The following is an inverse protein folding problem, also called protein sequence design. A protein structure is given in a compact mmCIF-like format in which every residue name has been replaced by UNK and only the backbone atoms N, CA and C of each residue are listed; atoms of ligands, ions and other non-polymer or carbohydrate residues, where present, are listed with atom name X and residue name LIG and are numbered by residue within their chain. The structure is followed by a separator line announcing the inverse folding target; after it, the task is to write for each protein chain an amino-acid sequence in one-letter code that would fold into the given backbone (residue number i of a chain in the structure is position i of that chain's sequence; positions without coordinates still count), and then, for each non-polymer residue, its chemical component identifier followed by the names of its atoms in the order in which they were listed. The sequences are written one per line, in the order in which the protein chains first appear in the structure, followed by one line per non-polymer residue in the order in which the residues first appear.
data_IF_156717862361
#
_entry.id   IF_156717862361
#
_cell.length_a   1.000
_cell.length_b   1.000
_cell.length_c   1.000
_cell.angle_alpha   90.00
_cell.angle_beta   90.00
_cell.angle_gamma   90.00
#
_symmetry.space_group_name_H-M   'P 1'
#
loop_
_entity.id
_entity.type
_entity.pdbx_description
1 polymer ?
#
# COMPACT_ATOMS: atom_id res chain seq x y z
N UNK A 1 -22.01 -3.57 -12.65
CA UNK A 1 -21.19 -2.74 -12.84
C UNK A 1 -21.39 -1.50 -12.85
N UNK A 2 -20.35 -0.47 -13.29
CA UNK A 2 -20.09 0.87 -13.19
C UNK A 2 -19.63 1.69 -14.33
N UNK A 3 -19.98 3.36 -14.68
CA UNK A 3 -18.95 3.42 -15.93
C UNK A 3 -18.54 4.88 -14.91
N UNK A 4 -17.03 4.84 -15.02
CA UNK A 4 -16.09 5.77 -15.37
C UNK A 4 -16.35 6.71 -16.46
N UNK A 5 -16.73 7.59 -16.54
CA UNK A 5 -16.82 8.60 -17.59
C UNK A 5 -17.43 7.82 -18.76
N UNK A 6 -16.47 7.39 -19.50
CA UNK A 6 -17.01 6.71 -20.71
C UNK A 6 -16.45 5.06 -20.95
N UNK A 7 -15.90 5.15 -20.08
CA UNK A 7 -15.01 3.33 -19.36
C UNK A 7 -16.20 2.34 -18.91
N UNK A 8 -16.52 1.69 -18.87
CA UNK A 8 -17.47 0.20 -18.21
C UNK A 8 -16.61 -0.56 -17.34
N UNK A 9 -16.47 0.00 -15.94
CA UNK A 9 -16.21 -1.00 -15.08
C UNK A 9 -17.03 -1.98 -14.34
N UNK A 10 -16.37 -3.24 -14.14
CA UNK A 10 -17.03 -4.09 -13.18
C UNK A 10 -16.83 -3.94 -11.36
N UNK A 11 -17.86 -4.30 -11.69
CA UNK A 11 -17.88 -4.21 -9.36
C UNK A 11 -18.25 -5.33 -8.95
N UNK A 12 -17.64 -6.32 -8.50
CA UNK A 12 -17.32 -7.78 -8.13
C UNK A 12 -17.62 -7.41 -6.67
N UNK A 13 -18.89 -7.98 -6.17
CA UNK A 13 -19.47 -7.93 -4.72
C UNK A 13 -19.43 -9.60 -4.24
N UNK A 14 -19.34 -10.83 -5.33
CA UNK A 14 -19.81 -11.64 -5.08
C UNK A 14 -18.20 -12.06 -4.22
N UNK A 15 -17.80 -13.30 -2.96
CA UNK A 15 -16.75 -13.23 -2.08
C UNK A 15 -16.08 -14.60 -3.43
N UNK A 16 -16.54 -15.45 -3.50
CA UNK A 16 -16.00 -16.63 -4.60
C UNK A 16 -15.87 -15.61 -5.69
N UNK A 17 -15.87 -14.72 -6.64
CA UNK A 17 -15.61 -13.98 -7.98
C UNK A 17 -14.32 -12.98 -7.60
N UNK A 18 -14.67 -12.27 -5.82
CA UNK A 18 -13.05 -11.75 -5.41
C UNK A 18 -12.39 -12.82 -5.10
N UNK A 19 -12.24 -13.54 -4.61
CA UNK A 19 -10.97 -14.93 -4.33
C UNK A 19 -10.60 -15.59 -5.51
N UNK A 20 -11.35 -15.28 -6.88
CA UNK A 20 -10.72 -15.90 -8.13
C UNK A 20 -9.88 -14.75 -8.14
N UNK A 21 -10.65 -13.56 -8.57
CA UNK A 21 -9.72 -12.31 -9.18
C UNK A 21 -8.09 -12.11 -8.42
N UNK A 22 -8.56 -11.85 -6.92
CA UNK A 22 -7.27 -11.79 -6.07
C UNK A 22 -6.46 -12.65 -5.59
N UNK A 23 -7.06 -14.07 -5.80
CA UNK A 23 -5.64 -14.92 -5.04
C UNK A 23 -5.72 -15.93 -6.43
N UNK A 24 -6.67 -16.65 -6.65
CA UNK A 24 -6.55 -17.92 -7.97
C UNK A 24 -6.03 -17.74 -9.32
N UNK A 25 -6.89 -16.38 -9.73
CA UNK A 25 -6.32 -15.82 -11.14
C UNK A 25 -5.86 -14.57 -10.68
N UNK A 26 -5.08 -14.32 -9.94
CA UNK A 26 -4.81 -13.07 -9.95
C UNK A 26 -3.51 -12.71 -10.69
N UNK A 27 -3.28 -13.34 -11.34
CA UNK A 27 -1.79 -13.57 -12.11
C UNK A 27 -2.18 -12.86 -13.69
N UNK A 28 -3.87 -13.16 -13.59
CA UNK A 28 -4.11 -12.35 -15.03
C UNK A 28 -4.67 -10.74 -14.53
N UNK A 29 -4.36 -10.22 -13.56
CA UNK A 29 -5.29 -8.91 -13.17
C UNK A 29 -3.88 -8.42 -12.63
N UNK A 30 -2.53 -7.91 -13.57
CA UNK A 30 -1.51 -7.14 -13.30
C UNK A 30 -1.84 -5.64 -13.17
N UNK A 31 -3.12 -5.52 -14.24
CA UNK A 31 -2.90 -4.02 -14.04
C UNK A 31 -3.66 -3.24 -13.25
N UNK A 32 -4.02 -2.22 -13.02
CA UNK A 32 -4.31 -1.64 -12.13
C UNK A 32 -5.47 -0.35 -12.37
N UNK A 33 -5.42 0.40 -13.48
CA UNK A 33 -6.10 0.80 -14.41
C UNK A 33 -5.77 2.66 -13.59
N UNK A 34 -4.65 2.58 -13.23
CA UNK A 34 -3.99 3.81 -12.67
C UNK A 34 -3.25 3.81 -14.18
N UNK A 35 -3.57 5.73 -14.73
CA UNK A 35 -2.94 5.80 -15.88
C UNK A 35 -0.97 6.13 -15.24
N UNK A 36 -0.36 6.22 -16.70
CA UNK A 36 0.90 5.83 -16.07
C UNK A 36 1.69 6.66 -17.63
N UNK A 37 2.55 7.62 -17.56
CA UNK A 37 3.05 8.23 -18.11
C UNK A 37 4.07 8.40 -18.24
N UNK A 38 4.89 7.34 -18.25
CA UNK A 38 6.65 6.43 -18.02
C UNK A 38 7.91 7.89 -18.83
N UNK A 39 7.00 8.09 -19.81
CA UNK A 39 8.00 8.83 -20.97
C UNK A 39 7.76 10.50 -20.44
N UNK A 40 6.59 11.12 -20.33
CA UNK A 40 7.15 12.60 -19.61
C UNK A 40 6.77 12.53 -18.06
N UNK A 41 6.85 11.66 -17.31
CA UNK A 41 6.65 11.48 -16.03
C UNK A 41 7.27 10.46 -15.02
N UNK A 42 8.45 9.90 -15.29
CA UNK A 42 8.95 8.96 -14.87
C UNK A 42 9.04 8.61 -13.61
N UNK A 43 8.87 9.56 -12.41
CA UNK A 43 8.84 10.10 -11.42
C UNK A 43 7.56 9.00 -10.52
N UNK A 44 6.53 9.24 -11.46
CA UNK A 44 5.28 8.97 -11.33
C UNK A 44 5.26 7.25 -11.38
N UNK A 45 6.09 6.49 -12.02
CA UNK A 45 6.37 5.27 -12.04
C UNK A 45 6.86 4.23 -11.16
N UNK A 46 5.75 3.21 -10.31
CA UNK A 46 6.27 3.13 -8.82
C UNK A 46 5.68 2.05 -8.81
N UNK A 47 5.29 0.77 -7.78
CA UNK A 47 5.20 -0.56 -7.77
C UNK A 47 3.38 -0.69 -7.67
N UNK A 48 2.84 0.30 -7.29
CA UNK A 48 1.59 0.85 -7.71
C UNK A 48 1.03 0.93 -8.92
N UNK A 49 1.75 1.91 -10.08
CA UNK A 49 1.57 2.24 -10.96
C UNK A 49 1.51 1.35 -12.12
N UNK A 50 3.23 0.75 -11.61
CA UNK A 50 3.55 -0.24 -12.89
C UNK A 50 2.45 -0.77 -13.20
N UNK A 51 2.70 -1.66 -14.38
CA UNK A 51 1.54 -2.47 -15.19
C UNK A 51 2.13 -3.76 -15.44
N UNK A 52 1.40 -4.81 -15.68
CA UNK A 52 2.05 -5.78 -17.36
C UNK A 52 3.15 -6.75 -16.24
N UNK A 53 4.34 -6.71 -17.06
CA UNK A 53 5.57 -7.79 -16.60
C UNK A 53 6.61 -6.98 -15.91
N UNK A 54 6.68 -5.82 -15.80
CA UNK A 54 7.21 -4.52 -14.97
C UNK A 54 7.26 -4.73 -13.98
N UNK A 55 5.61 -4.52 -13.78
CA UNK A 55 4.91 -4.77 -12.59
C UNK A 55 5.31 -5.71 -11.89
N UNK A 56 5.48 -7.22 -12.59
CA UNK A 56 5.31 -8.48 -12.01
C UNK A 56 6.93 -8.72 -11.54
N UNK A 57 7.56 -8.14 -12.36
CA UNK A 57 8.91 -8.44 -11.97
C UNK A 57 9.71 -7.69 -10.81
N UNK A 58 9.25 -5.95 -10.53
CA UNK A 58 9.45 -5.17 -9.45
C UNK A 58 8.57 -5.78 -8.03
N UNK A 59 7.72 -6.59 -8.23
CA UNK A 59 6.14 -7.13 -6.88
C UNK A 59 7.28 -8.07 -6.38
N UNK A 60 8.12 -8.99 -7.52
CA UNK A 60 8.34 -10.23 -6.81
C UNK A 60 10.01 -9.81 -6.07
N UNK A 61 10.63 -8.97 -6.51
CA UNK A 61 11.72 -7.97 -5.87
C UNK A 61 11.20 -7.70 -3.98
N UNK A 62 10.27 -6.53 -4.30
CA UNK A 62 10.18 -6.03 -3.08
C UNK A 62 9.35 -7.47 -2.00
N UNK A 63 9.02 -8.14 -2.39
CA UNK A 63 8.09 -9.24 -1.92
C UNK A 63 9.49 -9.97 -1.18
N UNK A 64 10.26 -10.15 -1.38
CA UNK A 64 11.02 -10.62 -0.96
C UNK A 64 11.67 -10.10 -0.11
N UNK A 65 11.50 -8.73 0.28
CA UNK A 65 12.44 -7.98 1.18
C UNK A 65 11.56 -7.71 2.59
N UNK A 66 10.34 -8.37 2.41
CA UNK A 66 9.12 -8.31 3.46
C UNK A 66 9.06 -9.33 3.57
N UNK A 67 10.02 -10.36 3.90
CA UNK A 67 9.62 -12.06 4.57
C UNK A 67 9.13 -11.33 5.74
N UNK A 68 8.27 -12.63 6.69
CA UNK A 68 8.34 -12.65 8.26
C UNK A 68 9.10 -12.64 8.95
N UNK A 69 10.39 -13.22 8.80
CA UNK A 69 11.49 -12.87 9.50
C UNK A 69 12.47 -11.35 9.40
N UNK A 70 12.37 -10.24 8.54
CA UNK A 70 12.39 -9.16 8.16
C UNK A 70 11.65 -8.51 8.63
N UNK A 71 10.03 -8.70 8.69
CA UNK A 71 9.48 -7.68 9.48
C UNK A 71 9.55 -8.12 10.89
N UNK A 72 9.50 -9.24 11.24
CA UNK A 72 9.95 -9.13 12.64
C UNK A 72 10.93 -8.31 13.59
N UNK A 73 12.08 -8.32 12.74
CA UNK A 73 13.21 -7.51 12.37
C UNK A 73 12.74 -5.86 13.21
N UNK A 74 12.18 -5.85 12.53
CA UNK A 74 11.91 -4.52 12.33
C UNK A 74 11.10 -3.82 13.23
N UNK A 75 10.43 -5.24 13.77
CA UNK A 75 8.82 -4.74 15.17
C UNK A 75 9.78 -4.23 16.58
N UNK A 76 10.67 -3.72 16.67
CA UNK A 76 11.34 -3.37 18.02
C UNK A 76 11.53 -1.85 17.96
N UNK A 77 12.08 -1.31 16.76
CA UNK A 77 11.72 0.08 16.11
C UNK A 77 10.60 0.33 16.38
N UNK A 78 9.70 -0.34 15.44
CA UNK A 78 8.51 -0.01 15.48
C UNK A 78 7.62 0.25 16.58
N UNK A 79 8.10 -0.98 17.73
CA UNK A 79 7.58 -0.77 19.40
C UNK A 79 8.05 0.81 19.78
N UNK A 80 8.98 1.09 19.96
CA UNK A 80 10.26 2.50 20.38
C UNK A 80 9.60 3.54 19.66
N UNK A 81 9.16 3.70 18.31
CA UNK A 81 8.21 4.71 18.10
C UNK A 81 7.20 4.69 18.34
N UNK A 82 6.51 3.96 18.85
CA UNK A 82 4.91 3.60 19.44
C UNK A 82 5.15 4.42 20.60
N UNK A 83 6.17 3.92 21.28
CA UNK A 83 6.44 4.57 22.63
C UNK A 83 6.68 6.25 22.79
N UNK A 84 7.33 6.63 21.89
CA UNK A 84 7.35 8.03 21.30
C UNK A 84 6.02 8.62 21.44
N UNK A 85 4.83 7.87 20.76
CA UNK A 85 3.60 8.32 20.16
C UNK A 85 2.82 8.38 21.33
N UNK A 86 2.83 7.50 22.47
CA UNK A 86 1.73 7.36 23.35
C UNK A 86 2.56 8.70 24.53
N UNK A 87 4.14 8.77 24.36
CA UNK A 87 4.02 10.06 25.05
C UNK A 87 3.97 11.30 24.62
N UNK A 88 3.71 11.59 23.46
CA UNK A 88 2.67 12.74 22.67
C UNK A 88 1.49 13.04 23.14
N UNK A 89 0.97 11.65 23.33
CA UNK A 89 -0.42 11.19 23.41
C UNK A 89 -0.74 12.32 25.13
N UNK A 90 0.31 11.40 26.04
CA UNK A 90 0.15 11.68 27.26
C UNK A 90 0.56 13.07 28.12
N UNK A 91 1.44 13.52 27.19
CA UNK A 91 1.92 14.59 27.28
C UNK A 91 0.56 16.01 27.35
N UNK A 92 -0.43 16.37 26.07
CA UNK A 92 -1.29 16.78 25.93
C UNK A 92 -2.17 16.57 26.42
N UNK A 93 -2.70 17.74 27.68
CA UNK A 93 -3.84 17.42 28.29
C UNK A 93 -5.26 18.44 27.51
N UNK A 94 -4.41 18.39 26.28
CA UNK A 94 -5.77 19.22 25.49
C UNK A 94 -5.59 18.41 23.85
N UNK A 95 -6.74 18.92 23.73
CA UNK A 95 -7.20 17.73 22.02
C UNK A 95 -6.20 17.69 20.91
N UNK A 96 -6.05 16.47 20.93
CA UNK A 96 -4.77 16.15 19.75
C UNK A 96 -5.39 15.95 18.57
N UNK A 97 -4.77 16.11 17.32
CA UNK A 97 -5.51 15.87 15.94
C UNK A 97 -4.58 14.37 15.80
N UNK A 98 -5.54 13.25 15.96
CA UNK A 98 -4.98 11.78 16.13
C UNK A 98 -4.32 11.72 14.67
N UNK A 99 -5.00 11.90 13.37
CA UNK A 99 -4.60 11.90 11.51
C UNK A 99 -3.46 11.91 12.08
N UNK A 100 -2.59 13.62 11.84
CA UNK A 100 -1.15 14.03 12.14
C UNK A 100 -0.21 13.18 13.00
N UNK A 101 -0.79 13.16 14.18
CA UNK A 101 0.19 12.35 14.95
C UNK A 101 0.43 10.97 14.38
N UNK A 102 -0.65 9.86 13.87
CA UNK A 102 -0.78 8.14 13.64
C UNK A 102 0.16 8.67 12.02
N UNK A 103 0.06 10.00 11.55
CA UNK A 103 0.90 10.06 10.17
C UNK A 103 2.54 9.90 10.44
N UNK A 104 3.17 10.66 11.80
CA UNK A 104 4.54 11.03 11.85
C UNK A 104 4.60 10.23 11.97
N UNK A 105 3.99 9.45 13.38
CA UNK A 105 4.45 7.23 13.62
C UNK A 105 4.51 6.71 12.20
N UNK A 106 3.92 6.61 11.30
CA UNK A 106 3.98 5.72 10.10
C UNK A 106 5.36 6.30 8.97
N UNK A 107 5.68 7.74 8.62
CA UNK A 107 6.70 8.27 8.04
C UNK A 107 7.76 7.74 9.22
N UNK A 108 7.76 7.83 10.52
CA UNK A 108 9.12 7.29 11.08
C UNK A 108 9.84 5.86 11.09
N UNK A 109 8.38 5.27 10.95
CA UNK A 109 8.45 3.57 10.94
C UNK A 109 8.93 3.51 9.40
N UNK A 110 9.07 4.44 8.65
CA UNK A 110 9.13 3.92 6.89
C UNK A 110 10.70 4.54 6.37
N UNK A 111 10.91 5.98 7.31
CA UNK A 111 12.39 6.37 7.48
C UNK A 111 13.47 5.47 7.02
#
# INVERSE_FOLDING_TARGET
GIYHFTAPYLVVMDLNLIQHVMIKDFHHFTDRGIPNDEKNKPFEVNLVTMCGKKWRACRCKFSAMFTTSKVRRMFPLMKDLAQVLLKVVDKNGEAIDLKETFLQYALDVVA
#
